data_IF_378978443629
#
_entry.id   IF_378978443629
#
_cell.length_a   1.000
_cell.length_b   1.000
_cell.length_c   1.000
_cell.angle_alpha   90.00
_cell.angle_beta   90.00
_cell.angle_gamma   90.00
#
_symmetry.space_group_name_H-M   'P 1'
#
loop_
_entity.id
_entity.type
_entity.pdbx_description
1 polymer ?
#
# COMPACT_ATOMS: atom_id res chain seq x y z
N UNK A 1 -20.48 63.79 0.76
CA UNK A 1 -21.43 63.05 1.59
C UNK A 1 -20.93 61.61 1.14
N UNK A 2 -19.28 60.84 1.60
CA UNK A 2 -19.70 60.00 1.57
C UNK A 2 -20.33 58.67 2.39
N UNK A 3 -21.03 58.30 1.35
CA UNK A 3 -22.12 57.24 2.17
C UNK A 3 -21.13 55.99 3.00
N UNK A 4 -20.93 55.95 4.54
CA UNK A 4 -20.03 54.82 4.89
C UNK A 4 -20.92 53.71 4.21
N UNK A 5 -20.49 52.85 3.36
CA UNK A 5 -20.69 51.31 3.34
C UNK A 5 -20.58 50.39 4.45
N UNK A 6 -21.74 50.28 4.95
CA UNK A 6 -21.95 49.73 6.62
C UNK A 6 -21.77 47.81 5.59
N UNK A 7 -20.83 47.62 6.17
CA UNK A 7 -20.11 45.99 5.96
C UNK A 7 -21.06 45.01 6.74
N UNK A 8 -21.57 44.43 6.19
CA UNK A 8 -22.92 43.57 6.59
C UNK A 8 -21.65 42.22 7.08
N UNK A 9 -22.15 42.16 8.65
CA UNK A 9 -21.30 41.49 9.41
C UNK A 9 -21.44 39.99 8.70
N UNK A 10 -20.87 39.11 8.88
CA UNK A 10 -20.50 37.82 7.80
C UNK A 10 -21.81 37.02 9.14
N UNK A 11 -22.16 35.79 8.45
CA UNK A 11 -23.38 35.12 9.09
C UNK A 11 -22.37 34.34 9.66
N UNK A 12 -22.01 34.02 11.15
CA UNK A 12 -21.24 32.93 12.27
C UNK A 12 -20.80 31.57 11.34
N UNK A 13 -22.15 30.91 11.24
CA UNK A 13 -22.46 29.41 10.72
C UNK A 13 -21.82 29.23 9.66
N UNK A 14 -20.94 30.17 8.84
CA UNK A 14 -20.48 29.62 7.81
C UNK A 14 -18.43 29.37 8.31
N UNK A 15 -18.42 29.91 9.00
CA UNK A 15 -16.96 29.72 9.58
C UNK A 15 -17.29 28.52 10.25
N UNK A 16 -18.29 28.09 11.51
CA UNK A 16 -18.26 26.65 11.59
C UNK A 16 -18.70 25.72 10.59
N UNK A 17 -19.68 25.80 9.49
CA UNK A 17 -19.86 25.01 8.38
C UNK A 17 -18.07 24.47 7.60
N UNK A 18 -17.24 25.59 7.52
CA UNK A 18 -15.92 25.81 6.98
C UNK A 18 -15.21 24.33 7.86
N UNK A 19 -14.66 24.84 9.21
CA UNK A 19 -14.39 23.79 10.15
C UNK A 19 -15.16 22.04 10.00
N UNK A 20 -15.95 22.34 10.42
CA UNK A 20 -16.87 21.18 10.20
C UNK A 20 -16.67 20.05 8.90
N UNK A 21 -16.59 20.63 7.67
CA UNK A 21 -16.25 20.47 6.29
C UNK A 21 -14.64 20.13 6.43
N UNK A 22 -14.15 20.85 6.92
CA UNK A 22 -12.42 20.44 6.86
C UNK A 22 -12.27 19.12 7.40
N UNK A 23 -12.80 18.97 8.80
CA UNK A 23 -12.55 17.82 9.26
C UNK A 23 -13.34 16.33 8.96
N UNK A 24 -14.38 16.59 8.11
CA UNK A 24 -14.72 15.67 7.72
C UNK A 24 -13.89 15.13 6.15
N UNK A 25 -13.27 16.28 5.77
CA UNK A 25 -12.89 16.00 4.36
C UNK A 25 -10.98 15.35 5.02
N UNK A 26 -10.51 15.92 5.88
CA UNK A 26 -9.42 14.98 6.88
C UNK A 26 -10.09 13.45 6.71
N UNK A 27 -10.74 13.54 7.51
CA UNK A 27 -11.25 11.85 7.38
C UNK A 27 -11.16 10.85 5.93
N UNK A 28 -12.28 11.74 5.23
CA UNK A 28 -12.39 10.97 4.08
C UNK A 28 -11.20 10.92 3.18
N UNK A 29 -10.45 12.39 3.06
CA UNK A 29 -9.33 12.14 2.12
C UNK A 29 -8.26 10.53 2.66
N UNK A 30 -8.19 10.56 4.43
CA UNK A 30 -7.24 9.21 5.05
C UNK A 30 -7.53 8.51 4.65
N UNK A 31 -9.53 8.17 4.29
CA UNK A 31 -9.52 7.01 4.01
C UNK A 31 -9.52 6.70 2.58
N UNK A 32 -9.77 7.74 1.61
CA UNK A 32 -9.96 7.52 0.09
C UNK A 32 -8.11 7.03 -0.06
N UNK A 33 -7.21 7.87 0.59
CA UNK A 33 -5.71 7.15 0.82
C UNK A 33 -5.23 6.20 0.81
N UNK A 34 -5.88 5.57 2.04
CA UNK A 34 -5.69 4.63 2.68
C UNK A 34 -6.60 3.54 1.39
N UNK A 35 -7.33 3.49 0.98
CA UNK A 35 -8.29 2.52 -0.09
C UNK A 35 -7.21 2.87 -1.77
N UNK A 36 -6.88 4.28 -1.83
CA UNK A 36 -6.07 3.77 -3.30
C UNK A 36 -4.41 3.17 -3.25
N UNK A 37 -4.27 3.06 -1.76
CA UNK A 37 -2.73 2.66 -1.52
C UNK A 37 -2.87 0.97 -1.70
N UNK A 38 -3.84 0.55 -0.87
CA UNK A 38 -4.64 -0.75 -0.69
C UNK A 38 -4.88 -1.14 -2.32
N UNK A 39 -5.72 -0.12 -2.98
CA UNK A 39 -5.96 -0.62 -4.52
C UNK A 39 -5.04 -1.00 -5.52
N UNK A 40 -3.43 -0.26 -4.89
CA UNK A 40 -2.14 -0.50 -5.94
C UNK A 40 -1.58 -1.57 -5.39
N UNK A 41 -1.58 -2.04 -4.32
CA UNK A 41 -0.50 -2.98 -3.54
C UNK A 41 -1.69 -4.61 -3.81
N UNK A 42 -2.85 -4.31 -3.90
CA UNK A 42 -3.48 -5.47 -4.45
C UNK A 42 -3.80 -5.61 -6.05
N UNK A 43 -2.70 -4.55 -6.96
CA UNK A 43 -2.70 -5.10 -8.41
C UNK A 43 -2.08 -6.50 -8.38
N UNK A 44 -2.24 -6.92 -9.87
CA UNK A 44 -1.88 -8.66 -10.17
C UNK A 44 -0.29 -8.56 -9.96
N UNK A 45 0.44 -7.91 -9.95
CA UNK A 45 1.99 -8.30 -10.49
C UNK A 45 2.22 -7.72 -8.64
N UNK A 46 2.12 -6.56 -8.04
CA UNK A 46 1.98 -6.63 -6.65
C UNK A 46 1.95 -7.35 -6.07
N UNK A 47 0.58 -8.08 -5.70
CA UNK A 47 -0.06 -8.73 -5.14
C UNK A 47 0.70 -10.06 -4.88
N UNK A 48 0.75 -10.92 -6.31
CA UNK A 48 1.45 -11.90 -6.88
C UNK A 48 2.68 -11.99 -6.15
N UNK A 49 3.31 -10.90 -6.32
CA UNK A 49 4.75 -11.09 -5.93
C UNK A 49 4.61 -11.06 -4.11
N UNK A 50 3.82 -10.32 -3.83
CA UNK A 50 3.60 -10.51 -2.29
C UNK A 50 3.05 -11.52 -1.95
N UNK A 51 2.81 -12.38 -1.87
CA UNK A 51 1.85 -13.94 -2.24
C UNK A 51 3.02 -14.87 -2.29
N UNK A 52 3.42 -14.60 -3.17
CA UNK A 52 4.35 -15.67 -3.09
C UNK A 52 5.90 -15.45 -2.49
N UNK A 53 6.16 -14.12 -2.01
CA UNK A 53 7.39 -13.93 -0.97
C UNK A 53 6.53 -14.25 0.19
N UNK A 54 5.48 -14.35 0.57
CA UNK A 54 5.07 -14.63 2.18
C UNK A 54 5.10 -16.36 2.37
N UNK A 55 4.40 -16.62 1.11
CA UNK A 55 4.81 -18.04 1.16
C UNK A 55 5.97 -18.79 0.86
N UNK A 56 6.71 -18.17 -0.04
CA UNK A 56 8.39 -18.27 0.53
C UNK A 56 9.06 -18.63 1.61
N UNK A 57 8.63 -17.32 2.19
CA UNK A 57 9.02 -16.98 3.67
C UNK A 57 8.65 -18.34 4.97
N UNK A 58 7.65 -17.96 4.69
CA UNK A 58 6.80 -19.30 5.10
C UNK A 58 7.25 -20.58 5.63
N UNK A 59 7.43 -21.07 4.02
CA UNK A 59 7.69 -22.31 4.19
C UNK A 59 9.31 -22.68 3.94
N UNK A 60 10.18 -21.52 4.27
CA UNK A 60 12.26 -21.15 4.05
C UNK A 60 12.30 -21.31 5.62
N UNK A 61 12.96 -22.10 6.12
CA UNK A 61 13.04 -22.13 7.49
C UNK A 61 14.48 -21.57 7.16
N UNK A 62 15.68 -21.92 6.06
CA UNK A 62 16.67 -21.05 6.45
C UNK A 62 16.93 -19.97 5.60
N UNK A 63 16.13 -19.04 5.31
CA UNK A 63 15.77 -17.85 4.54
C UNK A 63 15.66 -18.35 2.78
N UNK A 64 15.05 -17.26 2.35
CA UNK A 64 15.12 -17.08 0.93
C UNK A 64 16.63 -17.46 -0.03
N UNK A 65 17.35 -17.11 0.41
CA UNK A 65 19.06 -16.98 -0.16
C UNK A 65 19.96 -18.61 0.02
N UNK A 66 19.26 -19.32 0.85
CA UNK A 66 19.78 -20.46 1.14
C UNK A 66 19.93 -21.25 0.13
N UNK A 67 20.76 -22.15 -0.53
CA UNK A 67 21.28 -22.83 -1.92
C UNK A 67 20.61 -24.52 -1.41
N UNK A 68 20.77 -24.72 -0.25
CA UNK A 68 20.76 -26.28 0.06
C UNK A 68 19.89 -26.75 -0.38
N UNK A 69 18.48 -26.46 -0.34
CA UNK A 69 16.84 -26.98 -1.06
C UNK A 69 17.11 -27.04 -2.54
N UNK A 70 17.83 -26.21 -3.04
CA UNK A 70 17.54 -25.98 -4.62
C UNK A 70 19.12 -26.79 -5.21
N UNK A 71 19.74 -26.99 -4.63
CA UNK A 71 21.22 -27.60 -5.09
C UNK A 71 20.47 -29.60 -4.57
N UNK A 72 19.58 -29.84 -4.01
CA UNK A 72 19.25 -31.11 -3.69
C UNK A 72 18.00 -31.05 -4.73
N UNK A 73 17.47 -30.19 -5.34
CA UNK A 73 16.87 -30.20 -6.44
C UNK A 73 16.77 -30.19 -7.96
N UNK A 74 18.09 -29.45 -7.99
CA UNK A 74 19.09 -29.90 -9.23
C UNK A 74 19.57 -31.21 -9.51
N UNK A 75 20.16 -31.65 -8.35
CA UNK A 75 20.51 -33.30 -8.12
C UNK A 75 19.73 -34.25 -8.91
N UNK A 76 18.28 -33.77 -8.24
CA UNK A 76 17.00 -34.73 -8.17
C UNK A 76 16.44 -34.71 -9.95
N UNK A 77 16.89 -33.37 -10.44
CA UNK A 77 16.54 -33.19 -11.78
C UNK A 77 17.49 -33.71 -12.65
N UNK A 78 18.49 -33.74 -12.39
CA UNK A 78 19.71 -34.13 -13.06
C UNK A 78 19.73 -35.82 -13.06
N UNK A 79 18.84 -36.54 -12.14
CA UNK A 79 18.57 -37.92 -11.91
C UNK A 79 17.33 -38.38 -12.98
N UNK A 80 16.63 -37.53 -13.04
CA UNK A 80 15.40 -37.76 -13.67
C UNK A 80 15.41 -37.26 -15.40
N UNK A 81 15.42 -38.49 -15.91
CA UNK A 81 15.02 -38.75 -17.07
C UNK A 81 14.42 -37.91 -17.86
N UNK A 82 13.57 -37.45 -17.58
CA UNK A 82 12.34 -36.53 -18.17
C UNK A 82 12.56 -34.92 -17.62
N UNK A 83 13.78 -34.48 -17.25
CA UNK A 83 14.22 -33.38 -16.89
C UNK A 83 13.01 -32.34 -16.11
N UNK A 84 12.32 -33.25 -15.02
CA UNK A 84 10.97 -32.18 -14.40
C UNK A 84 11.08 -33.11 -12.97
N UNK A 85 10.88 -32.38 -12.21
CA UNK A 85 10.30 -32.62 -10.46
C UNK A 85 9.28 -31.80 -9.95
N UNK A 86 8.85 -32.21 -9.46
CA UNK A 86 7.95 -32.39 -8.67
C UNK A 86 7.98 -31.75 -7.18
N UNK A 87 8.43 -30.83 -6.70
CA UNK A 87 9.34 -30.19 -5.47
C UNK A 87 8.45 -30.11 -4.43
N UNK A 88 7.47 -30.17 -4.10
CA UNK A 88 6.37 -31.03 -3.33
C UNK A 88 5.17 -31.31 -3.70
N UNK A 89 5.84 -32.74 -3.06
CA UNK A 89 4.77 -33.95 -3.16
C UNK A 89 3.45 -33.04 -2.60
N UNK A 90 2.13 -33.65 -3.33
CA UNK A 90 0.72 -33.39 -3.69
C UNK A 90 0.53 -31.72 -4.14
N UNK A 91 1.34 -31.38 -4.76
CA UNK A 91 1.30 -30.26 -5.94
C UNK A 91 1.29 -30.47 -7.03
N UNK A 92 0.86 -29.85 -7.73
CA UNK A 92 0.84 -29.79 -9.17
C UNK A 92 1.79 -28.72 -10.02
N UNK A 93 2.86 -28.54 -9.16
CA UNK A 93 3.96 -27.23 -9.32
C UNK A 93 4.91 -27.98 -9.85
N UNK A 94 5.31 -27.73 -11.35
CA UNK A 94 6.74 -28.97 -12.03
C UNK A 94 7.68 -27.63 -12.06
N UNK A 95 8.82 -27.88 -12.16
CA UNK A 95 9.81 -27.80 -11.90
C UNK A 95 10.77 -28.32 -13.00
N UNK A 96 11.85 -27.53 -14.38
CA UNK A 96 12.65 -27.91 -14.94
C UNK A 96 13.70 -27.31 -14.99
N UNK A 97 14.76 -27.54 -16.16
CA UNK A 97 15.94 -27.50 -15.92
C UNK A 97 16.46 -25.99 -16.29
N UNK A 98 14.95 -25.73 -17.40
CA UNK A 98 15.49 -24.70 -17.90
C UNK A 98 14.78 -23.27 -16.92
N UNK A 99 14.16 -23.30 -16.21
CA UNK A 99 13.71 -22.76 -15.05
C UNK A 99 14.10 -22.62 -13.62
N UNK A 100 15.12 -23.54 -13.27
CA UNK A 100 16.49 -22.85 -12.79
C UNK A 100 17.52 -22.84 -13.85
N UNK A 101 17.93 -23.02 -14.56
CA UNK A 101 19.29 -21.86 -15.35
C UNK A 101 19.31 -20.61 -15.21
N UNK A 102 20.22 -20.21 -14.24
CA UNK A 102 20.71 -18.47 -14.25
C UNK A 102 19.76 -18.13 -13.60
N UNK A 103 18.74 -18.62 -12.52
CA UNK A 103 18.27 -17.86 -11.13
C UNK A 103 18.86 -18.34 -10.23
N UNK A 104 18.84 -17.25 -9.32
CA UNK A 104 19.22 -17.45 -7.70
C UNK A 104 18.68 -18.11 -7.08
N UNK A 105 18.99 -18.23 -5.87
CA UNK A 105 18.24 -19.01 -4.96
C UNK A 105 16.78 -18.73 -4.72
N UNK A 106 17.61 -17.20 -4.13
CA UNK A 106 15.49 -16.43 -4.09
C UNK A 106 14.43 -16.38 -5.28
N UNK A 107 15.05 -16.06 -6.36
CA UNK A 107 14.25 -15.97 -7.77
C UNK A 107 14.04 -17.48 -7.79
N UNK A 108 14.26 -18.35 -8.06
CA UNK A 108 13.81 -20.24 -7.82
C UNK A 108 13.11 -20.05 -7.15
N UNK A 109 13.04 -19.71 -5.49
CA UNK A 109 11.75 -19.89 -4.85
C UNK A 109 10.67 -19.60 -4.68
N UNK A 110 10.63 -18.06 -5.18
CA UNK A 110 9.85 -17.15 -5.63
C UNK A 110 9.27 -17.40 -6.61
N UNK A 111 9.95 -17.82 -7.74
CA UNK A 111 9.09 -18.81 -9.15
C UNK A 111 8.16 -19.62 -9.00
N UNK A 112 8.99 -20.81 -8.02
CA UNK A 112 7.73 -21.78 -7.54
C UNK A 112 6.94 -21.33 -6.91
N UNK A 113 7.02 -21.04 -5.83
CA UNK A 113 5.74 -20.02 -5.35
C UNK A 113 4.58 -19.07 -5.97
N UNK A 114 5.23 -18.61 -6.94
CA UNK A 114 4.19 -17.41 -7.65
C UNK A 114 3.74 -18.52 -8.41
N UNK A 115 3.66 -19.98 -8.86
CA UNK A 115 3.03 -20.71 -9.16
C UNK A 115 1.48 -21.13 -8.58
N UNK A 116 1.27 -20.74 -7.25
CA UNK A 116 0.75 -21.08 -6.46
C UNK A 116 -0.03 -19.65 -6.40
N UNK A 117 0.42 -18.69 -5.98
CA UNK A 117 0.09 -17.42 -5.69
C UNK A 117 -0.76 -16.84 -6.86
N UNK A 118 -0.55 -17.50 -7.95
CA UNK A 118 -1.55 -16.53 -9.26
C UNK A 118 -2.33 -17.00 -9.52
N UNK A 119 -2.80 -18.57 -9.13
CA UNK A 119 -3.82 -19.41 -9.15
C UNK A 119 -4.88 -18.54 -8.23
N UNK A 120 -4.01 -18.43 -6.98
CA UNK A 120 -4.71 -17.91 -5.44
C UNK A 120 -5.39 -16.49 -5.97
N UNK A 121 -4.87 -15.42 -6.66
CA UNK A 121 -5.08 -14.24 -6.70
C UNK A 121 -6.42 -14.03 -7.84
N UNK A 122 -6.42 -14.93 -9.32
CA UNK A 122 -7.57 -15.10 -9.73
C UNK A 122 -9.01 -15.69 -9.75
N UNK A 123 -9.15 -16.48 -8.57
CA UNK A 123 -9.49 -17.80 -8.88
C UNK A 123 -9.70 -17.74 -7.03
N UNK A 124 -9.06 -16.90 -5.89
CA UNK A 124 -9.15 -17.34 -4.73
C UNK A 124 -9.00 -18.52 -4.32
N UNK A 125 -9.13 -19.11 -2.90
CA UNK A 125 -9.12 -20.44 -2.17
C UNK A 125 -9.16 -21.64 -3.04
N UNK A 126 -10.19 -21.32 -3.91
CA UNK A 126 -10.35 -22.72 -5.08
C UNK A 126 -9.38 -22.97 -6.02
N UNK A 127 -8.90 -22.18 -6.85
CA UNK A 127 -7.72 -22.17 -7.73
C UNK A 127 -6.52 -22.67 -7.00
N UNK A 128 -6.09 -22.02 -5.56
CA UNK A 128 -5.05 -23.20 -5.16
C UNK A 128 -5.61 -24.36 -4.22
N UNK A 129 -6.77 -24.96 -4.30
CA UNK A 129 -7.53 -26.30 -3.95
C UNK A 129 -7.70 -27.05 -4.85
N UNK A 130 -7.24 -26.33 -6.46
CA UNK A 130 -7.65 -27.00 -7.42
C UNK A 130 -6.26 -27.84 -8.26
N UNK A 131 -5.01 -27.56 -7.15
CA UNK A 131 -3.90 -27.59 -7.71
C UNK A 131 -3.29 -28.51 -6.43
N UNK A 132 -3.88 -28.59 -5.13
CA UNK A 132 -3.41 -29.73 -4.50
C UNK A 132 -4.28 -31.25 -4.62
N UNK A 133 -3.29 -31.74 -4.94
CA UNK A 133 -3.39 -32.99 -4.97
C UNK A 133 -3.83 -34.17 -3.48
N UNK A 134 -3.25 -33.66 -2.62
CA UNK A 134 -3.31 -34.34 -1.39
C UNK A 134 -4.59 -33.96 -0.97
N UNK A 135 -5.86 -34.80 0.01
CA UNK A 135 -6.85 -34.50 0.17
C UNK A 135 -6.79 -33.63 1.67
N UNK A 136 -5.34 -34.08 2.62
CA UNK A 136 -5.05 -33.67 3.98
C UNK A 136 -4.74 -32.53 3.91
N UNK A 137 -4.03 -32.03 2.92
CA UNK A 137 -3.25 -30.77 2.84
C UNK A 137 -4.49 -29.82 2.47
N UNK A 138 -5.43 -30.59 1.63
CA UNK A 138 -6.65 -30.06 0.78
C UNK A 138 -7.14 -29.38 2.42
N UNK A 139 -7.44 -30.26 3.49
CA UNK A 139 -8.26 -29.92 4.64
C UNK A 139 -7.91 -29.07 5.68
N UNK A 140 -6.80 -29.13 5.48
CA UNK A 140 -5.46 -27.66 5.81
C UNK A 140 -6.57 -26.06 5.40
N UNK A 141 -6.13 -26.31 4.05
CA UNK A 141 -6.51 -24.72 3.29
C UNK A 141 -8.08 -24.69 3.86
N UNK A 142 -8.87 -25.63 4.50
CA UNK A 142 -10.44 -25.33 3.71
C UNK A 142 -10.82 -24.61 5.39
N UNK A 143 -10.03 -24.05 6.07
CA UNK A 143 -10.14 -22.84 6.56
C UNK A 143 -10.37 -21.21 6.11
N UNK A 144 -9.91 -21.19 5.16
CA UNK A 144 -9.68 -19.87 4.04
C UNK A 144 -7.90 -19.92 3.99
N UNK A 145 -7.61 -18.71 3.30
CA UNK A 145 -6.42 -18.41 2.75
C UNK A 145 -6.02 -17.28 3.83
N UNK A 146 -6.73 -16.67 5.10
CA UNK A 146 -6.10 -16.14 5.80
C UNK A 146 -6.00 -15.19 5.64
N UNK A 147 -5.03 -14.15 5.91
CA UNK A 147 -4.74 -12.43 5.40
C UNK A 147 -4.33 -12.13 4.32
N UNK A 148 -4.02 -13.69 3.42
CA UNK A 148 -3.53 -13.49 1.78
C UNK A 148 -4.90 -12.85 0.94
N UNK A 149 -6.25 -13.29 1.53
CA UNK A 149 -7.16 -13.04 1.14
C UNK A 149 -7.59 -11.47 0.48
N UNK A 150 -6.39 -10.37 1.63
CA UNK A 150 -6.36 -9.07 1.11
C UNK A 150 -5.82 -9.08 -0.24
N UNK A 151 -4.88 -9.96 -0.74
CA UNK A 151 -4.35 -9.80 -1.63
C UNK A 151 -5.37 -10.75 -3.50
N UNK A 152 -6.59 -11.04 -3.19
CA UNK A 152 -7.33 -11.72 -4.28
C UNK A 152 -7.82 -10.32 -4.93
N UNK A 153 -7.99 -11.06 -6.23
CA UNK A 153 -9.38 -10.21 -7.24
C UNK A 153 -10.13 -9.49 -6.96
N UNK A 154 -10.90 -10.43 -5.67
CA UNK A 154 -11.75 -10.43 -5.47
C UNK A 154 -11.66 -8.82 -4.06
N UNK A 155 -10.40 -9.17 -3.72
CA UNK A 155 -10.59 -7.95 -2.60
C UNK A 155 -10.04 -6.39 -3.43
N UNK A 156 -9.41 -6.75 -4.45
CA UNK A 156 -8.52 -6.07 -5.51
C UNK A 156 -9.95 -4.91 -6.30
N UNK A 157 -11.26 -5.58 -6.14
CA UNK A 157 -12.50 -5.20 -7.27
C UNK A 157 -13.25 -4.28 -6.06
N UNK A 158 -13.57 -5.17 -4.72
CA UNK A 158 -14.28 -4.61 -3.51
C UNK A 158 -13.19 -2.93 -3.22
N UNK A 159 -11.89 -3.31 -3.12
CA UNK A 159 -11.27 -1.74 -2.87
C UNK A 159 -11.45 -0.58 -4.07
N UNK A 160 -11.40 -1.56 -5.38
CA UNK A 160 -11.39 -0.10 -6.24
C UNK A 160 -12.73 0.28 -6.33
N UNK A 161 -14.24 -0.70 -5.66
CA UNK A 161 -15.58 0.46 -5.89
C UNK A 161 -15.42 1.15 -4.22
N UNK A 162 -15.03 0.41 -3.25
CA UNK A 162 -15.06 1.18 -1.90
C UNK A 162 -14.16 2.62 -2.22
N UNK A 163 -13.10 2.85 -3.29
CA UNK A 163 -12.70 3.64 -3.47
C UNK A 163 -13.44 5.04 -4.53
N UNK A 164 -14.49 4.22 -5.39
CA UNK A 164 -15.14 4.95 -6.59
C UNK A 164 -16.32 5.55 -5.44
N UNK A 165 -16.53 5.52 -4.37
CA UNK A 165 -17.93 5.64 -3.39
C UNK A 165 -17.17 6.73 -2.65
N UNK A 166 -15.66 6.72 -1.75
CA UNK A 166 -15.26 7.61 -0.98
C UNK A 166 -14.75 8.50 -1.88
N UNK A 167 -14.17 8.64 -3.09
CA UNK A 167 -13.58 9.54 -3.76
C UNK A 167 -14.21 10.99 -4.01
N UNK A 168 -15.57 10.39 -4.83
CA UNK A 168 -16.60 11.58 -4.80
C UNK A 168 -17.42 12.36 -3.62
N UNK A 169 -17.21 11.30 -2.62
CA UNK A 169 -17.34 12.63 -1.51
C UNK A 169 -16.66 13.53 -0.41
N UNK A 170 -14.93 12.87 -0.93
CA UNK A 170 -14.04 13.84 -0.92
C UNK A 170 -14.23 14.78 -1.49
N UNK A 171 -14.49 14.60 -3.31
CA UNK A 171 -14.23 15.51 -4.17
C UNK A 171 -15.29 16.85 -3.77
N UNK A 172 -16.25 16.72 -3.32
CA UNK A 172 -17.48 16.97 -2.73
C UNK A 172 -17.36 18.05 -1.53
N UNK A 173 -16.89 17.04 -0.72
CA UNK A 173 -16.51 18.11 0.98
C UNK A 173 -15.18 19.21 0.66
N UNK A 174 -14.09 18.60 -0.39
CA UNK A 174 -13.14 19.65 -1.02
C UNK A 174 -13.94 20.65 -1.53
N UNK A 175 -14.82 20.68 -2.62
CA UNK A 175 -15.60 21.77 -3.08
C UNK A 175 -16.35 22.80 -2.12
N UNK A 176 -17.05 21.75 -1.25
CA UNK A 176 -17.62 22.76 -0.11
C UNK A 176 -16.90 23.80 0.94
N UNK A 177 -15.54 23.17 1.08
CA UNK A 177 -14.33 24.08 1.92
C UNK A 177 -14.16 25.07 0.85
N UNK A 178 -14.22 24.75 -0.12
CA UNK A 178 -13.54 26.06 -1.07
C UNK A 178 -14.47 26.90 -1.18
N UNK A 179 -15.76 26.49 -1.57
CA UNK A 179 -17.27 27.25 -1.03
C UNK A 179 -17.18 28.35 0.14
N UNK A 180 -16.95 27.56 1.05
CA UNK A 180 -16.81 28.41 2.45
C UNK A 180 -15.51 29.09 3.05
N UNK A 181 -14.48 29.09 2.02
CA UNK A 181 -13.39 29.87 1.90
C UNK A 181 -13.14 31.42 1.24
N UNK A 182 -12.57 32.03 1.81
CA UNK A 182 -12.39 33.26 1.28
C UNK A 182 -11.26 33.98 0.53
N UNK A 183 -11.25 34.73 -0.47
CA UNK A 183 -9.92 35.31 -0.93
C UNK A 183 -8.83 34.20 -0.70
N UNK A 184 -7.91 34.32 -0.61
CA UNK A 184 -6.60 33.20 -0.56
C UNK A 184 -6.89 32.47 0.44
N UNK A 185 -8.35 32.15 1.52
CA UNK A 185 -8.30 30.71 2.11
C UNK A 185 -9.16 29.86 1.02
N UNK A 186 -9.13 30.16 0.20
CA UNK A 186 -9.82 29.16 -1.14
C UNK A 186 -8.46 28.20 -1.22
N UNK A 187 -7.41 28.82 -0.87
CA UNK A 187 -6.58 27.87 -1.93
C UNK A 187 -5.63 27.15 0.04
N UNK A 188 -5.23 27.93 0.68
CA UNK A 188 -4.89 27.94 2.30
C UNK A 188 -5.12 26.74 2.62
N UNK A 189 -6.71 26.89 2.89
CA UNK A 189 -8.02 26.04 3.45
C UNK A 189 -7.61 24.40 3.12
N UNK A 190 -7.76 24.43 1.83
CA UNK A 190 -7.54 23.04 1.10
C UNK A 190 -6.18 22.64 1.38
N UNK A 191 -4.94 23.23 0.99
CA UNK A 191 -3.88 23.18 1.33
C UNK A 191 -3.46 22.55 2.78
N UNK A 192 -3.74 23.34 3.64
CA UNK A 192 -3.84 22.70 5.13
C UNK A 192 -4.81 21.54 5.06
N UNK A 193 -5.56 21.23 4.63
CA UNK A 193 -6.11 19.76 5.07
C UNK A 193 -5.64 18.47 4.35
N UNK A 194 -5.04 18.93 2.94
CA UNK A 194 -4.11 18.05 2.44
C UNK A 194 -2.81 17.72 2.88
N UNK A 195 -1.89 18.80 3.99
CA UNK A 195 -0.92 18.66 4.27
C UNK A 195 -1.16 17.95 6.05
N UNK A 196 -2.12 18.38 6.51
CA UNK A 196 -2.20 17.67 7.67
C UNK A 196 -3.07 16.25 7.93
N UNK A 197 -3.97 15.63 6.79
CA UNK A 197 -4.69 14.41 6.30
C UNK A 197 -3.40 13.70 5.87
N UNK A 198 -2.40 14.07 4.85
CA UNK A 198 -1.02 13.18 4.12
C UNK A 198 0.18 13.12 4.87
N UNK A 199 0.36 14.02 6.59
CA UNK A 199 1.10 14.25 7.10
C UNK A 199 1.50 12.88 7.98
N UNK A 200 0.90 12.53 8.28
CA UNK A 200 1.03 10.98 9.35
C UNK A 200 1.14 9.99 8.78
N UNK A 201 0.40 9.41 7.22
CA UNK A 201 0.85 8.41 6.28
C UNK A 201 1.73 8.65 6.10
N UNK A 202 2.19 10.04 5.52
CA UNK A 202 3.87 10.01 5.24
C UNK A 202 5.21 9.66 6.16
N UNK A 203 4.41 9.79 7.59
CA UNK A 203 6.09 9.99 8.21
C UNK A 203 6.07 8.03 8.34
N UNK A 204 4.73 7.40 8.61
CA UNK A 204 5.06 5.70 9.15
C UNK A 204 5.04 5.17 8.27
N UNK A 205 4.57 5.54 6.42
CA UNK A 205 4.85 4.47 5.41
C UNK A 205 6.95 5.05 5.16
N UNK A 206 7.35 6.13 4.94
CA UNK A 206 8.53 6.71 4.85
C UNK A 206 9.10 5.64 6.03
N UNK A 207 8.73 5.80 7.15
CA UNK A 207 9.55 5.35 8.69
C UNK A 207 9.81 3.46 8.19
N UNK A 208 8.40 2.87 7.70
CA UNK A 208 8.52 1.51 7.57
C UNK A 208 9.29 1.04 6.18
N UNK A 209 9.25 2.02 5.30
CA UNK A 209 9.75 1.97 4.46
C UNK A 209 11.67 1.75 4.12
N UNK A 210 11.80 2.16 5.55
CA UNK A 210 13.54 1.86 5.85
C UNK A 210 13.93 1.07 7.19
N UNK A 211 12.87 0.37 7.55
CA UNK A 211 12.98 -0.73 8.18
C UNK A 211 14.26 -2.36 7.44
N UNK A 212 14.90 -2.06 8.52
CA UNK A 212 16.03 -3.12 7.74
C UNK A 212 15.63 -4.49 7.69
N UNK A 213 15.96 -5.48 6.47
CA UNK A 213 15.27 -6.80 6.59
C UNK A 213 15.97 -7.57 7.80
N UNK A 214 14.63 -8.23 8.59
CA UNK A 214 14.95 -9.02 9.95
C UNK A 214 16.74 -9.78 9.95
N UNK A 215 16.98 -10.12 9.29
CA UNK A 215 17.96 -11.23 8.28
C UNK A 215 19.36 -10.96 9.26
N UNK A 216 19.39 -9.32 9.18
CA UNK A 216 20.36 -8.17 10.03
C UNK A 216 20.01 -8.43 11.03
N UNK A 217 19.22 -9.05 11.70
CA UNK A 217 18.95 -8.93 13.76
C UNK A 217 18.81 -9.68 14.28
N UNK A 218 18.82 -11.17 13.36
CA UNK A 218 18.73 -12.32 13.82
C UNK A 218 19.87 -13.16 13.74
N UNK A 219 21.24 -13.20 13.48
CA UNK A 219 22.60 -13.41 13.84
C UNK A 219 22.74 -12.91 15.63
N UNK A 220 22.33 -14.43 15.73
CA UNK A 220 23.02 -14.58 16.88
C UNK A 220 22.08 -15.38 17.67
N UNK A 221 20.80 -16.00 17.33
CA UNK A 221 19.44 -16.37 18.15
C UNK A 221 19.51 -18.17 17.71
N UNK A 222 19.91 -19.08 18.35
CA UNK A 222 19.66 -19.92 18.39
C UNK A 222 18.01 -20.99 18.79
N UNK A 223 17.46 -21.86 17.94
CA UNK A 223 17.03 -23.10 17.74
C UNK A 223 15.23 -23.40 17.80
N UNK A 224 14.61 -22.07 18.25
CA UNK A 224 13.03 -22.09 18.26
C UNK A 224 12.77 -20.75 17.84
N UNK A 225 12.60 -20.90 16.55
CA UNK A 225 11.90 -19.87 15.71
C UNK A 225 10.73 -19.91 15.48
N UNK A 226 9.97 -19.08 16.46
CA UNK A 226 8.66 -19.03 16.74
C UNK A 226 7.60 -18.92 15.31
N UNK A 227 6.27 -19.07 15.76
CA UNK A 227 5.21 -18.22 14.86
C UNK A 227 5.50 -16.79 14.54
N UNK A 228 6.16 -15.80 15.81
CA UNK A 228 6.28 -14.26 15.82
C UNK A 228 7.47 -14.24 15.02
N UNK A 229 8.31 -15.03 15.14
CA UNK A 229 9.76 -14.94 14.10
C UNK A 229 9.52 -14.68 12.91
N UNK A 230 8.98 -15.57 12.64
CA UNK A 230 8.28 -16.25 10.71
C UNK A 230 7.42 -14.94 10.36
N UNK A 231 6.69 -14.67 11.42
CA UNK A 231 5.76 -13.15 10.94
C UNK A 231 6.39 -12.23 10.86
N UNK A 232 7.53 -11.97 11.87
CA UNK A 232 8.65 -10.27 11.81
C UNK A 232 9.30 -10.71 10.52
N UNK A 233 9.95 -11.90 9.88
CA UNK A 233 10.32 -12.21 9.05
C UNK A 233 9.73 -11.71 7.92
N UNK A 234 8.19 -12.02 7.52
CA UNK A 234 7.63 -11.84 6.39
C UNK A 234 6.90 -10.27 6.27
N UNK A 235 7.17 -9.93 7.91
CA UNK A 235 6.88 -8.54 8.00
C UNK A 235 7.79 -7.50 7.14
N UNK A 236 9.10 -8.49 7.57
CA UNK A 236 10.72 -7.34 7.17
C UNK A 236 10.99 -7.16 5.15
N UNK A 237 10.16 -8.53 5.08
CA UNK A 237 10.64 -8.93 3.56
C UNK A 237 9.22 -7.96 2.83
N UNK A 238 8.44 -8.23 3.12
CA UNK A 238 6.84 -7.65 2.32
C UNK A 238 6.54 -6.29 2.54
N UNK A 239 6.61 -5.59 3.58
CA UNK A 239 6.58 -4.31 4.34
C UNK A 239 6.85 -3.36 3.87
N UNK A 240 8.22 -3.40 3.60
CA UNK A 240 9.57 -1.89 3.02
C UNK A 240 8.76 -1.58 1.52
N UNK A 241 8.59 -2.63 0.45
CA UNK A 241 8.49 -2.25 -0.49
C UNK A 241 7.40 -1.84 -0.91
N UNK A 242 5.96 -2.38 -0.02
CA UNK A 242 4.65 -2.16 0.06
C UNK A 242 4.53 -0.72 0.46
N UNK A 243 5.53 -0.19 1.52
CA UNK A 243 5.11 0.99 2.32
C UNK A 243 5.82 1.88 1.56
N UNK A 244 7.16 1.66 0.32
CA UNK A 244 7.32 2.84 -0.46
C UNK A 244 6.41 3.55 -1.41
N UNK A 245 5.55 2.27 -1.79
CA UNK A 245 4.64 3.10 -2.73
C UNK A 245 3.40 3.60 -2.08
N UNK A 246 3.40 3.49 -0.66
CA UNK A 246 2.22 4.13 0.12
C UNK A 246 3.13 5.43 0.72
N UNK A 247 4.00 5.97 0.30
CA UNK A 247 5.27 6.91 1.11
C UNK A 247 5.08 7.85 -0.48
N UNK A 248 5.33 7.51 -1.78
CA UNK A 248 5.19 8.01 -2.85
C UNK A 248 3.57 9.14 -3.03
N UNK A 249 2.57 8.00 -2.44
CA UNK A 249 1.16 8.60 -2.47
C UNK A 249 1.32 9.79 -1.57
N UNK A 250 1.13 9.54 -0.53
CA UNK A 250 1.11 10.44 0.73
C UNK A 250 2.09 11.39 0.74
N UNK A 251 3.34 11.47 0.66
CA UNK A 251 4.51 12.58 -0.39
C UNK A 251 3.54 13.87 -1.44
N UNK A 252 3.41 13.28 -2.31
CA UNK A 252 2.59 13.68 -3.07
C UNK A 252 1.45 14.64 -2.75
N UNK A 253 0.61 13.98 -2.16
CA UNK A 253 -0.49 14.57 -1.66
C UNK A 253 -0.61 15.58 -0.52
N UNK A 254 1.11 15.33 0.15
CA UNK A 254 1.61 16.42 1.06
C UNK A 254 2.15 17.56 0.59
N UNK A 255 3.01 17.79 -0.22
CA UNK A 255 3.81 18.68 -1.46
C UNK A 255 3.09 19.70 -2.03
N UNK A 256 1.72 18.56 -2.53
CA UNK A 256 0.44 19.66 -3.12
C UNK A 256 -0.19 20.47 -2.06
N UNK A 257 0.06 19.87 -0.71
CA UNK A 257 -0.86 20.90 0.15
C UNK A 257 -0.03 21.87 0.95
N UNK A 258 1.25 21.33 0.80
CA UNK A 258 2.47 22.71 1.12
C UNK A 258 2.26 23.71 0.11
N UNK A 259 2.41 23.26 -1.34
CA UNK A 259 2.91 24.50 -2.50
C UNK A 259 0.65 25.06 -2.19
N UNK A 260 0.08 24.96 -2.15
CA UNK A 260 -1.11 25.71 -1.73
C UNK A 260 -1.47 26.37 -1.37
N UNK A 261 -0.61 26.20 0.22
CA UNK A 261 -0.62 27.01 1.44
C UNK A 261 0.64 28.06 1.03
N UNK A 262 1.77 27.70 0.54
CA UNK A 262 2.71 28.62 0.02
C UNK A 262 2.21 29.87 -1.13
N UNK A 263 1.70 29.43 -1.61
CA UNK A 263 0.59 30.29 -2.74
C UNK A 263 -0.49 30.67 -2.27
N UNK A 264 -1.47 30.71 -1.49
CA UNK A 264 -2.15 31.00 -0.85
C UNK A 264 -1.57 32.50 -0.10
N UNK A 265 -0.31 31.92 1.01
CA UNK A 265 0.29 33.07 1.84
C UNK A 265 1.27 34.25 0.97
N UNK A 266 1.35 33.83 -0.39
CA UNK A 266 2.23 34.99 -1.00
C UNK A 266 1.22 35.62 -1.64
N UNK A 267 0.38 35.48 -2.18
CA UNK A 267 -0.61 35.71 -2.63
C UNK A 267 -1.67 37.11 -1.68
N UNK A 268 -1.42 36.23 -0.59
CA UNK A 268 -1.85 37.18 0.82
C UNK A 268 -1.60 38.63 1.02
N UNK A 269 0.06 38.41 1.16
CA UNK A 269 0.89 39.38 0.95
C UNK A 269 0.99 40.31 -0.49
N UNK A 270 1.03 39.75 -1.66
CA UNK A 270 1.17 40.70 -2.26
C UNK A 270 -0.33 41.46 -2.53
N UNK A 271 -1.25 41.14 -1.88
CA UNK A 271 -2.49 42.22 -2.37
C UNK A 271 -2.87 42.35 -0.67
N UNK A 272 -2.26 42.52 0.09
CA UNK A 272 -1.70 43.10 1.15
C UNK A 272 -1.02 44.75 1.31
N UNK A 273 0.59 44.12 0.31
CA UNK A 273 1.10 45.24 -0.65
C UNK A 273 0.33 46.12 -1.39
N UNK A 274 -0.14 45.75 -2.28
CA UNK A 274 -0.65 46.53 -3.70
C UNK A 274 -1.72 46.99 -2.92
N UNK A 275 -2.64 46.55 -2.12
CA UNK A 275 -3.68 47.52 -1.28
C UNK A 275 -3.57 49.16 -0.85
N UNK A 276 -2.33 48.54 0.12
CA UNK A 276 -1.23 49.61 1.03
C UNK A 276 -0.66 50.46 0.35
N UNK A 277 -0.49 50.61 -1.01
CA UNK A 277 -0.03 51.62 -1.59
C UNK A 277 -0.99 52.14 -2.70
N UNK A 278 -2.09 51.80 -2.57
CA UNK A 278 -3.54 52.06 -3.28
C UNK A 278 -4.04 53.58 -2.54
N UNK A 279 -3.96 53.03 -0.95
CA UNK A 279 -4.56 54.15 -0.44
C UNK A 279 -3.34 55.20 0.35
N UNK A 280 -2.28 55.13 -0.65
CA UNK A 280 -1.13 56.78 0.09
C UNK A 280 -1.12 57.41 -0.87
N UNK A 281 -1.41 57.08 -2.19
CA UNK A 281 -2.05 57.84 -3.50
C UNK A 281 -3.54 58.93 -3.01
#
# INVERSE_FOLDING_TARGET
MDAKRVSRPRPYWRVDAKWVVGLLLILALNLAMLFYNLYLVTEAAPAVETMSTMLAVLTSPEGLDDATAIDAALEQLRANPDHAIRPFPGLSVELRESDITGRSPRELRLFVWRQLAEPLYREGPEGLMARIEDPEMRAGFAGGIGPLALFSLQAHQTLFRLLWIVLPCTLVLLALLILFSYRFGRLGSPGLVLFVASLPGAIVSTALSRMPPADALLVGLEQDVGLTDRLGQVASQVLPPMMRDFSVSYTIVLLTGLALIIVAVLGGLIWRLTRRRVNMM
#
